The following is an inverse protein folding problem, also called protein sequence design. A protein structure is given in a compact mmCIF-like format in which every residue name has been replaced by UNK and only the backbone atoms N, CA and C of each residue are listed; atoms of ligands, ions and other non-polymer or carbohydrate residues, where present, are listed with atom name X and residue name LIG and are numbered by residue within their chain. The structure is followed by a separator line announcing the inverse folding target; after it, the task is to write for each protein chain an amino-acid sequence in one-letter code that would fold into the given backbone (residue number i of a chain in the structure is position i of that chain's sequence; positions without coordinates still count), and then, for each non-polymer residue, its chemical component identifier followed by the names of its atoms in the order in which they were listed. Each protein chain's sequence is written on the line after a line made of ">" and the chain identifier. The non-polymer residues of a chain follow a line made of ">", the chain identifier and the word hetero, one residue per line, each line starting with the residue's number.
data_IF_287873803120
#
_entry.id   IF_287873803120
#
_cell.length_a   1.000
_cell.length_b   1.000
_cell.length_c   1.000
_cell.angle_alpha   90.00
_cell.angle_beta   90.00
_cell.angle_gamma   90.00
#
_symmetry.space_group_name_H-M   'P 1'
#
loop_
_entity.id
_entity.type
_entity.pdbx_description
1 polymer ?
#
# COMPACT_ATOMS: atom_id res chain seq x y z
N UNK A 1 0.70 -11.59 10.32
CA UNK A 1 -0.45 -9.98 10.56
C UNK A 1 -1.30 -10.50 9.64
N UNK A 2 -2.58 -10.03 9.91
CA UNK A 2 -3.50 -9.82 8.54
C UNK A 2 -3.47 -8.20 8.38
N UNK A 3 -2.61 -7.99 7.30
CA UNK A 3 -2.71 -6.33 7.03
C UNK A 3 -4.48 -6.02 6.54
N UNK A 4 -4.60 -4.94 7.40
CA UNK A 4 -6.31 -4.08 6.31
C UNK A 4 -5.98 -3.40 5.54
N UNK A 5 -6.32 -2.71 4.52
CA UNK A 5 -6.16 -1.55 3.52
C UNK A 5 -5.61 -0.55 4.50
N UNK A 6 -6.55 -0.26 5.23
CA UNK A 6 -6.81 1.06 6.03
C UNK A 6 -5.39 1.15 7.00
N UNK A 7 -5.35 0.49 7.50
CA UNK A 7 -3.48 -0.29 8.58
C UNK A 7 -2.75 0.32 7.92
N UNK A 8 -2.53 -0.52 6.12
CA UNK A 8 -1.48 -0.12 5.64
C UNK A 8 -1.50 1.30 5.10
N UNK A 9 -2.35 1.62 4.25
CA UNK A 9 -2.54 3.24 4.48
C UNK A 9 -2.08 4.71 5.31
N UNK A 10 -2.47 4.42 6.48
CA UNK A 10 -1.91 4.63 7.80
C UNK A 10 -0.56 4.61 7.98
N UNK A 11 -0.49 3.81 7.44
CA UNK A 11 0.50 2.95 8.28
C UNK A 11 1.89 4.12 7.28
N UNK A 12 1.52 4.20 5.91
CA UNK A 12 2.24 4.96 5.29
C UNK A 12 2.06 6.83 5.07
N UNK A 13 1.03 7.02 5.41
CA UNK A 13 0.52 8.18 5.89
C UNK A 13 1.76 8.91 6.90
N UNK A 14 2.20 7.92 8.09
CA UNK A 14 2.96 7.89 9.47
C UNK A 14 3.65 8.19 8.99
N UNK A 15 4.26 7.17 8.24
CA UNK A 15 6.08 7.47 7.04
C UNK A 15 6.20 8.73 6.70
N UNK A 16 5.45 8.86 5.85
CA UNK A 16 5.33 10.21 5.25
C UNK A 16 5.14 11.90 5.38
N UNK A 17 4.71 11.59 6.90
CA UNK A 17 4.22 12.70 7.56
C UNK A 17 5.32 12.91 8.68
N UNK A 18 6.25 12.12 8.98
CA UNK A 18 6.66 11.70 10.10
C UNK A 18 8.67 12.33 9.18
N UNK A 19 9.00 11.98 8.24
CA UNK A 19 9.91 11.96 7.17
C UNK A 19 9.36 12.68 5.76
N UNK A 20 9.32 13.83 5.38
CA UNK A 20 9.03 14.01 3.76
C UNK A 20 10.08 14.05 2.66
N UNK A 21 11.10 13.17 3.22
CA UNK A 21 12.36 13.35 2.12
C UNK A 21 12.46 11.85 2.11
N UNK A 22 13.62 11.14 1.55
CA UNK A 22 13.94 9.81 0.82
C UNK A 22 13.63 8.98 2.36
N UNK A 23 13.70 9.38 3.27
CA UNK A 23 14.02 8.14 4.49
C UNK A 23 12.57 7.94 4.77
N UNK A 24 11.28 8.69 4.50
CA UNK A 24 9.95 8.48 5.04
C UNK A 24 9.86 7.28 3.63
N UNK A 25 10.37 7.42 2.59
CA UNK A 25 9.73 6.97 1.23
C UNK A 25 10.83 5.25 1.67
N UNK A 26 11.88 4.92 2.22
CA UNK A 26 12.37 3.92 2.66
C UNK A 26 12.00 3.46 3.70
N UNK A 27 10.97 4.09 4.42
CA UNK A 27 9.87 3.53 5.15
C UNK A 27 8.33 2.76 4.70
N UNK A 28 8.16 3.41 3.85
CA UNK A 28 7.26 3.10 2.69
C UNK A 28 7.59 1.81 2.37
N UNK A 29 8.37 1.56 1.74
CA UNK A 29 9.38 0.53 1.04
C UNK A 29 8.99 -0.66 1.91
N UNK A 30 9.48 -0.70 3.05
CA UNK A 30 9.29 -1.77 3.87
C UNK A 30 8.18 -1.98 4.68
N UNK A 31 7.47 -1.38 4.96
CA UNK A 31 5.99 -1.53 5.03
C UNK A 31 5.33 -2.23 3.47
N UNK A 32 5.66 -1.77 2.83
CA UNK A 32 4.82 -2.20 1.29
C UNK A 32 5.45 -3.94 1.49
N UNK A 33 7.25 -4.16 1.60
CA UNK A 33 7.70 -4.88 1.63
C UNK A 33 6.95 -6.35 2.50
N UNK A 34 6.60 -6.04 3.88
CA UNK A 34 5.94 -6.70 5.06
C UNK A 34 4.26 -7.00 4.51
N UNK A 35 3.54 -5.91 3.78
CA UNK A 35 1.83 -6.10 3.43
C UNK A 35 2.10 -7.20 2.62
N UNK A 36 3.35 -7.25 1.40
CA UNK A 36 3.30 -8.60 0.98
C UNK A 36 3.80 -9.59 0.97
N UNK A 37 4.03 -10.13 2.07
CA UNK A 37 4.20 -10.95 2.54
C UNK A 37 2.94 -11.52 2.95
N UNK A 38 1.70 -11.41 3.38
CA UNK A 38 0.78 -11.35 3.82
C UNK A 38 -0.53 -11.72 2.64
N UNK A 39 -0.27 -13.27 2.22
CA UNK A 39 -0.54 -13.71 1.54
C UNK A 39 -2.17 -13.59 1.10
N UNK A 40 -3.10 -13.46 2.72
CA UNK A 40 -4.56 -13.19 2.11
C UNK A 40 -4.70 -11.63 1.76
N UNK A 41 -3.80 -10.54 2.36
CA UNK A 41 -3.69 -8.67 1.82
C UNK A 41 -3.77 -9.80 0.08
N UNK A 42 -2.65 -10.09 -0.55
CA UNK A 42 -2.43 -10.40 -1.79
C UNK A 42 -3.87 -10.74 -2.78
N UNK A 43 -4.19 -12.10 -2.28
CA UNK A 43 -5.54 -12.67 -2.82
C UNK A 43 -6.58 -11.44 -2.86
N UNK A 44 -6.95 -10.95 -1.50
CA UNK A 44 -8.03 -10.06 -1.54
C UNK A 44 -7.95 -8.65 -2.51
N UNK A 45 -6.87 -8.32 -2.65
CA UNK A 45 -6.46 -7.20 -3.78
C UNK A 45 -5.79 -7.06 -4.92
N UNK A 46 -5.42 -8.15 -5.13
CA UNK A 46 -4.46 -8.17 -6.30
C UNK A 46 -4.90 -9.85 -6.60
N UNK A 47 -5.87 -10.00 -6.66
CA UNK A 47 -6.19 -11.47 -7.44
C UNK A 47 -6.81 -10.89 -8.94
N UNK A 48 -7.14 -12.72 -9.41
CA UNK A 48 -7.30 -12.90 -10.75
C UNK A 48 -8.63 -11.96 -11.42
N UNK A 49 -9.42 -11.75 -9.98
CA UNK A 49 -10.92 -11.10 -10.24
C UNK A 49 -10.74 -9.95 -9.97
N UNK A 50 -9.59 -8.98 -10.00
CA UNK A 50 -9.34 -7.40 -10.22
C UNK A 50 -8.43 -6.84 -11.77
N UNK A 51 -9.07 -5.82 -11.97
CA UNK A 51 -8.52 -4.94 -13.43
C UNK A 51 -7.07 -5.20 -13.58
N UNK A 52 -6.30 -5.03 -14.24
CA UNK A 52 -5.20 -4.70 -14.31
C UNK A 52 -4.32 -3.61 -13.23
N UNK A 53 -4.52 -2.68 -13.43
CA UNK A 53 -4.60 -1.27 -12.46
C UNK A 53 -5.65 -1.01 -11.40
N UNK A 54 -5.89 -0.88 -10.58
CA UNK A 54 -7.29 -0.65 -9.32
C UNK A 54 -6.08 0.33 -8.09
N UNK A 55 -7.16 1.13 -8.18
CA UNK A 55 -6.47 2.20 -7.01
C UNK A 55 -7.66 1.75 -5.66
N UNK A 56 -6.78 1.26 -4.86
CA UNK A 56 -6.87 0.67 -3.85
C UNK A 56 -7.07 1.68 -2.78
N UNK A 57 -6.59 3.18 -2.34
CA UNK A 57 -6.70 3.97 -1.18
C UNK A 57 -5.98 5.20 -2.15
N UNK A 58 -6.40 6.25 -2.26
CA UNK A 58 -6.23 7.61 -1.98
C UNK A 58 -5.98 8.66 -0.88
N UNK A 59 -4.90 9.27 -0.60
CA UNK A 59 -4.95 10.11 0.55
C UNK A 59 -5.11 11.02 0.38
N UNK A 60 -6.04 12.26 0.77
CA UNK A 60 -7.15 13.41 0.14
C UNK A 60 -5.95 14.57 0.56
N UNK A 61 -4.54 14.59 1.08
CA UNK A 61 -4.12 15.73 1.45
C UNK A 61 -2.59 15.18 1.29
N UNK A 62 -2.23 13.99 1.49
CA UNK A 62 -0.71 13.77 1.12
C UNK A 62 -0.39 13.33 -0.49
N UNK A 63 -1.25 13.33 -1.44
CA UNK A 63 -1.12 13.39 -2.96
C UNK A 63 -0.54 11.76 -3.43
N UNK A 64 -0.80 11.24 -2.19
CA UNK A 64 -0.02 9.41 -2.69
C UNK A 64 -1.38 8.70 -2.67
N UNK A 65 -1.25 7.81 -3.38
CA UNK A 65 -2.10 6.80 -4.05
C UNK A 65 -1.86 5.20 -3.56
N UNK A 66 -2.33 4.10 -3.25
CA UNK A 66 -2.07 2.64 -3.52
C UNK A 66 -3.06 1.94 -4.61
N UNK A 67 -1.54 1.40 -5.39
CA UNK A 67 -2.29 0.76 -6.61
C UNK A 67 -1.88 -0.55 -7.05
N UNK A 68 -3.14 -1.35 -6.80
CA UNK A 68 -2.65 -2.93 -7.26
C UNK A 68 -2.45 -2.72 -8.70
N UNK A 69 -1.44 -3.49 -8.92
CA UNK A 69 -0.91 -3.82 -10.52
C UNK A 69 -0.55 -5.17 -10.74
N UNK A 70 -1.64 -5.95 -11.17
CA UNK A 70 -1.33 -7.36 -11.60
C UNK A 70 -1.51 -7.20 -13.41
N UNK A 71 -0.40 -8.18 -13.83
CA UNK A 71 -0.87 -8.58 -15.43
C UNK A 71 -1.18 -9.86 -15.59
N UNK A 72 -2.34 -10.43 -16.51
CA UNK A 72 -2.66 -11.41 -16.33
C UNK A 72 -2.32 -12.00 -18.11
#
# INVERSE_FOLDING_TARGET
>A
MSWTLEEFAAACQRALTADPGPAGREKVCAIVQDVLKDEAFVARHVGDDVPERKILYEHPSLGFCILAHAYH
#
